data_IF_659253302959
#
_entry.id   IF_659253302959
#
_cell.length_a   1.000
_cell.length_b   1.000
_cell.length_c   1.000
_cell.angle_alpha   90.00
_cell.angle_beta   90.00
_cell.angle_gamma   90.00
#
_symmetry.space_group_name_H-M   'P 1'
#
loop_
_entity.id
_entity.type
_entity.pdbx_description
1 polymer ?
#
# COMPACT_ATOMS: atom_id res chain seq x y z
N UNK A 1 47.64 28.86 -40.62
CA UNK A 1 46.93 28.55 -41.80
C UNK A 1 46.02 27.32 -41.48
N UNK A 2 44.97 28.06 -41.09
CA UNK A 2 43.90 28.41 -41.58
C UNK A 2 43.27 27.77 -42.27
N UNK A 3 41.83 27.81 -42.23
CA UNK A 3 40.48 27.69 -43.18
C UNK A 3 39.72 26.54 -42.88
N UNK A 4 38.57 26.54 -42.03
CA UNK A 4 37.60 26.69 -42.30
C UNK A 4 36.58 25.62 -42.90
N UNK A 5 35.71 24.87 -41.77
CA UNK A 5 34.13 25.25 -42.23
C UNK A 5 33.62 24.60 -42.79
N UNK A 6 32.43 23.53 -42.58
CA UNK A 6 31.02 23.26 -42.16
C UNK A 6 30.43 22.33 -41.37
N UNK A 7 29.37 23.25 -40.65
CA UNK A 7 28.33 22.13 -40.54
C UNK A 7 27.14 22.21 -41.02
N UNK A 8 26.54 21.30 -41.83
CA UNK A 8 25.62 21.01 -41.07
C UNK A 8 24.50 19.71 -40.89
N UNK A 9 23.64 19.85 -39.89
CA UNK A 9 22.25 19.11 -39.80
C UNK A 9 21.89 17.83 -38.98
N UNK A 10 21.31 17.93 -37.78
CA UNK A 10 20.49 17.33 -37.69
C UNK A 10 20.06 15.96 -37.74
N UNK A 11 19.86 15.80 -35.94
CA UNK A 11 18.91 15.08 -35.68
C UNK A 11 18.43 13.51 -36.34
N UNK A 12 19.30 12.55 -36.34
CA UNK A 12 18.60 11.17 -36.67
C UNK A 12 17.69 10.99 -35.47
N UNK A 13 16.61 10.56 -35.43
CA UNK A 13 15.72 10.26 -34.33
C UNK A 13 16.22 8.84 -33.37
N UNK A 14 15.90 8.98 -32.68
CA UNK A 14 15.04 7.86 -31.73
C UNK A 14 14.61 8.23 -30.44
N UNK A 15 13.48 8.82 -30.43
CA UNK A 15 12.37 9.10 -29.37
C UNK A 15 12.67 7.87 -28.39
N UNK A 16 12.92 6.80 -28.04
CA UNK A 16 12.80 5.99 -27.18
C UNK A 16 11.63 5.87 -26.41
N UNK A 17 10.66 5.11 -27.41
CA UNK A 17 9.67 4.85 -26.77
C UNK A 17 9.62 4.12 -25.71
N UNK A 18 10.20 4.87 -24.55
CA UNK A 18 9.71 4.43 -22.81
C UNK A 18 8.83 3.60 -22.91
N UNK A 19 9.72 2.29 -22.53
CA UNK A 19 9.05 0.97 -22.54
C UNK A 19 8.50 1.29 -21.22
N UNK A 20 6.72 1.64 -21.06
CA UNK A 20 6.28 1.49 -20.21
C UNK A 20 6.59 0.26 -18.94
N UNK A 21 7.10 0.72 -17.79
CA UNK A 21 7.80 -0.55 -17.06
C UNK A 21 6.26 -1.01 -16.05
N UNK A 22 6.62 -2.33 -16.22
CA UNK A 22 5.69 -3.31 -16.02
C UNK A 22 5.41 -2.72 -14.66
N UNK A 23 3.98 -2.48 -14.29
CA UNK A 23 3.69 -1.76 -12.75
C UNK A 23 3.85 -2.98 -11.85
N UNK A 24 4.53 -1.97 -10.32
CA UNK A 24 4.80 -2.76 -9.02
C UNK A 24 4.05 -2.98 -8.25
N UNK A 25 3.29 -3.76 -7.91
CA UNK A 25 2.21 -3.95 -7.05
C UNK A 25 2.98 -4.22 -5.49
N UNK A 26 3.99 -4.93 -5.61
CA UNK A 26 4.62 -5.34 -4.19
C UNK A 26 5.34 -4.13 -3.42
N UNK A 27 5.42 -3.83 -1.87
CA UNK A 27 6.16 -2.75 -1.32
C UNK A 27 7.26 -2.75 -2.08
N UNK A 28 8.05 -1.26 -2.27
CA UNK A 28 9.32 -1.10 -2.97
C UNK A 28 10.47 -1.95 -2.12
N UNK A 29 10.57 -1.97 -1.08
CA UNK A 29 11.86 -2.57 0.02
C UNK A 29 10.83 -4.23 -0.38
N UNK A 30 10.42 -4.63 -0.52
CA UNK A 30 9.73 -6.12 -0.88
C UNK A 30 10.34 -6.36 -2.42
N UNK A 31 9.41 -5.68 -3.05
CA UNK A 31 10.46 -5.59 -4.24
C UNK A 31 11.64 -5.71 -5.03
N UNK A 32 12.19 -4.80 -4.10
CA UNK A 32 14.11 -4.57 -3.93
C UNK A 32 14.38 -5.83 -3.37
N UNK A 33 14.06 -6.32 -2.24
CA UNK A 33 14.23 -7.81 -1.77
C UNK A 33 14.11 -9.15 -2.71
N UNK A 34 13.33 -9.06 -3.62
CA UNK A 34 12.64 -9.90 -4.27
C UNK A 34 11.53 -11.13 -3.50
N UNK A 35 11.28 -10.73 -2.43
CA UNK A 35 10.52 -11.63 -1.45
C UNK A 35 9.10 -10.99 -1.94
N UNK A 36 7.82 -12.46 -1.11
CA UNK A 36 6.77 -12.31 -1.60
C UNK A 36 6.32 -10.89 -0.40
N UNK A 37 4.97 -10.21 -1.10
CA UNK A 37 4.54 -8.95 -0.40
C UNK A 37 3.06 -9.51 -0.04
N UNK A 38 2.78 -9.42 1.22
CA UNK A 38 0.79 -9.51 1.46
C UNK A 38 0.06 -8.22 1.01
N UNK A 39 0.81 -6.85 0.67
CA UNK A 39 -0.06 -5.94 0.21
C UNK A 39 -0.19 -5.39 1.27
N UNK A 40 0.05 -5.38 2.38
CA UNK A 40 -0.88 -4.66 3.58
C UNK A 40 0.60 -3.20 3.42
N UNK A 41 0.07 -2.64 4.75
CA UNK A 41 0.66 -0.97 4.89
C UNK A 41 0.66 -0.95 6.09
N UNK A 42 1.49 -1.12 7.30
CA UNK A 42 3.06 -1.79 6.60
C UNK A 42 2.86 -3.25 6.34
N UNK A 43 3.88 -3.40 5.79
CA UNK A 43 3.65 -5.31 5.13
C UNK A 43 3.95 -6.35 5.98
N UNK A 44 3.48 -7.21 6.34
CA UNK A 44 4.36 -7.96 7.20
C UNK A 44 6.01 -8.34 7.25
N UNK A 45 6.01 -8.52 6.06
CA UNK A 45 7.64 -8.57 5.97
C UNK A 45 8.79 -7.62 6.24
N UNK A 46 7.84 -6.50 6.41
CA UNK A 46 8.56 -4.73 6.54
C UNK A 46 8.65 -4.59 8.28
N UNK A 47 7.71 -5.39 8.58
CA UNK A 47 7.55 -5.46 9.80
C UNK A 47 8.06 -6.50 10.57
N UNK A 48 8.31 -7.32 10.19
CA UNK A 48 9.49 -8.89 10.70
C UNK A 48 10.99 -8.19 10.64
N UNK A 49 11.04 -7.07 10.09
CA UNK A 49 12.31 -6.47 9.19
C UNK A 49 12.53 -5.27 10.38
N UNK A 50 11.85 -4.92 11.16
CA UNK A 50 11.69 -3.54 11.79
C UNK A 50 11.85 -2.27 11.27
N UNK A 51 11.76 -2.63 10.03
CA UNK A 51 11.54 -1.49 9.13
C UNK A 51 10.05 -1.06 8.32
N UNK A 52 8.69 -1.09 9.19
CA UNK A 52 7.56 -0.78 8.87
C UNK A 52 7.14 0.71 8.31
N UNK A 53 8.38 1.70 8.57
CA UNK A 53 7.85 3.23 8.01
C UNK A 53 8.75 3.60 6.80
N UNK A 54 9.54 1.94 6.62
CA UNK A 54 10.23 2.35 4.87
C UNK A 54 8.96 1.83 3.87
N UNK A 55 8.08 0.46 4.46
CA UNK A 55 6.67 -0.03 3.93
C UNK A 55 6.57 0.97 2.65
N UNK A 56 6.75 1.04 1.53
CA UNK A 56 6.06 2.29 0.85
C UNK A 56 5.37 1.48 -0.86
N UNK A 57 4.53 1.93 -0.95
CA UNK A 57 3.84 1.41 -2.55
C UNK A 57 3.88 2.29 -3.44
N UNK A 58 4.42 2.23 -4.72
CA UNK A 58 4.02 3.05 -5.51
C UNK A 58 2.29 3.41 -6.01
N UNK A 59 1.93 4.54 -6.83
CA UNK A 59 0.41 4.47 -7.02
C UNK A 59 0.14 3.58 -7.65
N UNK A 60 0.10 3.08 -8.75
CA UNK A 60 -0.54 1.55 -8.76
C UNK A 60 -0.35 0.48 -7.58
N UNK A 61 0.47 0.27 -6.71
CA UNK A 61 0.09 -0.51 -5.92
C UNK A 61 -0.75 0.31 -4.80
N UNK A 62 -0.61 1.53 -4.94
CA UNK A 62 -1.16 2.11 -3.36
C UNK A 62 -2.92 1.86 -3.97
N UNK A 63 -3.40 1.10 -4.42
CA UNK A 63 -4.73 0.92 -4.45
C UNK A 63 -5.06 -0.25 -3.69
N UNK A 64 -4.15 -0.98 -3.50
CA UNK A 64 -4.57 -2.05 -2.77
C UNK A 64 -4.58 -1.72 -0.59
N UNK A 65 -3.76 -0.53 -0.50
CA UNK A 65 -4.37 0.29 0.94
C UNK A 65 -5.60 0.39 0.87
N UNK A 66 -6.03 0.89 0.07
CA UNK A 66 -7.54 1.53 -0.07
C UNK A 66 -8.64 0.38 0.69
N UNK A 67 -8.07 -0.84 0.25
CA UNK A 67 -9.18 -1.42 0.77
C UNK A 67 -8.86 -2.22 1.97
N UNK A 68 -7.59 -1.89 2.74
CA UNK A 68 -7.48 -2.30 3.65
C UNK A 68 -8.59 -1.13 4.62
N UNK A 69 -7.85 -0.24 4.69
CA UNK A 69 -8.93 0.87 5.28
C UNK A 69 -10.16 0.29 5.54
N UNK A 70 -10.79 0.11 4.62
CA UNK A 70 -12.18 0.31 4.54
C UNK A 70 -12.76 -1.33 5.31
N UNK A 71 -11.76 -2.25 5.25
CA UNK A 71 -12.12 -3.52 6.09
C UNK A 71 -11.71 -3.27 7.08
N UNK A 72 -10.74 -2.21 7.89
CA UNK A 72 -10.70 -2.11 8.94
C UNK A 72 -11.63 -1.22 9.58
N UNK A 73 -12.55 -0.48 8.97
CA UNK A 73 -13.68 0.44 9.33
C UNK A 73 -14.60 0.01 9.68
N UNK A 74 -15.03 -1.23 8.60
CA UNK A 74 -16.19 -2.35 9.17
C UNK A 74 -16.04 -3.04 10.27
N UNK A 75 -14.50 -3.44 10.57
CA UNK A 75 -14.58 -4.20 11.36
C UNK A 75 -14.86 -3.62 12.71
N UNK A 76 -13.67 -2.25 12.55
CA UNK A 76 -14.18 -1.26 14.27
C UNK A 76 -15.63 -1.39 14.40
N UNK A 77 -16.61 -1.12 13.56
CA UNK A 77 -17.63 -1.06 13.53
C UNK A 77 -18.30 -1.89 14.55
N UNK A 78 -18.23 -3.41 13.98
CA UNK A 78 -18.72 -4.41 14.45
C UNK A 78 -18.34 -4.52 15.46
N UNK A 79 -16.92 -4.58 16.25
CA UNK A 79 -16.46 -5.02 17.05
C UNK A 79 -17.40 -3.95 18.56
N UNK A 80 -17.52 -2.22 18.00
CA UNK A 80 -18.15 -1.45 18.73
C UNK A 80 -19.71 -1.93 18.77
N UNK A 81 -20.61 -2.74 17.81
CA UNK A 81 -21.93 -2.75 17.64
C UNK A 81 -21.74 -4.06 19.02
N UNK A 82 -20.96 -5.00 18.94
CA UNK A 82 -20.74 -6.25 19.56
C UNK A 82 -20.72 -5.75 20.85
N UNK A 83 -19.86 -4.96 21.46
CA UNK A 83 -19.31 -4.95 22.24
C UNK A 83 -20.87 -3.66 23.15
N UNK A 84 -21.38 -3.26 22.63
CA UNK A 84 -22.32 -2.55 23.10
C UNK A 84 -23.73 -3.48 23.24
N UNK A 85 -23.97 -4.77 22.30
CA UNK A 85 -25.03 -5.90 22.50
C UNK A 85 -24.71 -6.60 24.00
N UNK A 86 -23.15 -6.78 23.73
CA UNK A 86 -22.77 -7.53 24.78
C UNK A 86 -23.28 -6.96 26.45
N UNK A 87 -23.27 -5.62 26.41
CA UNK A 87 -23.17 -4.60 27.42
C UNK A 87 -24.95 -4.78 28.05
N UNK A 88 -25.36 -4.42 27.16
CA UNK A 88 -26.90 -4.52 27.37
C UNK A 88 -27.92 -5.93 27.74
N UNK A 89 -27.02 -7.47 27.08
CA UNK A 89 -27.59 -8.27 27.69
C UNK A 89 -26.74 -8.45 29.47
N UNK A 90 -25.63 -8.43 29.11
CA UNK A 90 -25.12 -8.27 30.58
C UNK A 90 -25.49 -7.15 31.80
N UNK A 91 -26.50 -6.38 31.54
CA UNK A 91 -27.14 -5.38 32.44
C UNK A 91 -29.05 -5.90 32.73
N UNK A 92 -29.48 -6.75 31.40
CA UNK A 92 -30.19 -7.44 31.73
C UNK A 92 -30.23 -8.35 32.15
N UNK A 93 -29.22 -9.67 32.42
CA UNK A 93 -28.49 -10.69 33.74
C UNK A 93 -28.55 -10.01 34.57
N UNK A 94 -27.87 -9.12 35.26
CA UNK A 94 -27.95 -8.59 36.30
C UNK A 94 -29.54 -7.71 36.68
N UNK A 95 -30.52 -7.18 36.22
CA UNK A 95 -31.17 -7.12 36.23
C UNK A 95 -32.14 -8.28 37.18
N UNK A 96 -32.21 -9.04 35.96
CA UNK A 96 -33.32 -10.76 36.05
C UNK A 96 -32.46 -11.29 37.41
N UNK A 97 -31.38 -11.49 37.97
CA UNK A 97 -31.08 -11.73 38.89
C UNK A 97 -30.97 -11.07 40.18
N UNK A 98 -31.58 -9.68 40.14
CA UNK A 98 -32.20 -9.09 41.07
C UNK A 98 -33.48 -9.04 41.58
N UNK A 99 -34.37 -9.68 40.74
CA UNK A 99 -35.90 -9.81 41.00
C UNK A 99 -36.07 -11.00 41.45
#
# INVERSE_FOLDING_TARGET
>A
MDTSSESPSSTAGASRMEKKKRPIYACLPCHKRRVKCDHLKPCTPCCLRGAPSQCEFTEEGSSAHTLQSDLIKSLTEECAYLESKLAELESLELNAKKG
#
